data_IF_756934516350
#
_entry.id   IF_756934516350
#
_cell.length_a   1.000
_cell.length_b   1.000
_cell.length_c   1.000
_cell.angle_alpha   90.00
_cell.angle_beta   90.00
_cell.angle_gamma   90.00
#
_symmetry.space_group_name_H-M   'P 1'
#
loop_
_entity.id
_entity.type
_entity.pdbx_description
1 polymer ?
#
# COMPACT_ATOMS: atom_id res chain seq x y z
N UNK A 1 11.85 -9.10 -20.40
CA UNK A 1 10.76 -9.43 -19.26
C UNK A 1 11.11 -8.30 -18.02
N UNK A 2 10.52 -7.26 -17.93
CA UNK A 2 10.68 -6.06 -16.96
C UNK A 2 10.79 -6.79 -15.75
N UNK A 3 11.56 -6.96 -15.34
CA UNK A 3 11.68 -7.33 -13.60
C UNK A 3 11.00 -6.93 -12.69
N UNK A 4 9.80 -7.07 -12.19
CA UNK A 4 9.21 -6.17 -11.17
C UNK A 4 9.69 -6.56 -9.15
N UNK A 5 10.37 -7.93 -9.22
CA UNK A 5 10.90 -7.75 -7.91
C UNK A 5 12.30 -6.93 -7.85
N UNK A 6 13.11 -6.71 -9.04
CA UNK A 6 13.63 -5.52 -8.62
C UNK A 6 13.23 -4.01 -7.69
N UNK A 7 12.13 -3.84 -7.91
CA UNK A 7 11.38 -2.32 -7.78
C UNK A 7 11.08 -2.48 -5.82
N UNK A 8 12.11 -2.07 -5.21
CA UNK A 8 12.48 -1.76 -3.92
C UNK A 8 10.80 -1.87 -3.34
N UNK A 9 10.02 -0.66 -3.88
CA UNK A 9 8.77 -0.07 -3.50
C UNK A 9 7.50 -1.04 -3.73
N UNK A 10 7.48 -1.90 -3.89
CA UNK A 10 6.61 -2.90 -4.78
C UNK A 10 6.83 -4.16 -4.10
N UNK A 11 7.77 -4.77 -3.60
CA UNK A 11 8.05 -5.62 -2.30
C UNK A 11 8.12 -5.38 -1.18
N UNK A 12 7.92 -3.99 -0.63
CA UNK A 12 7.53 -3.15 0.65
C UNK A 12 5.92 -3.41 0.12
N UNK A 13 5.40 -2.94 -0.44
CA UNK A 13 4.30 -2.51 -0.79
C UNK A 13 3.37 -3.96 -0.44
N UNK A 14 4.00 -5.51 -1.16
CA UNK A 14 3.51 -6.25 -1.37
C UNK A 14 3.78 -7.00 0.21
N UNK A 15 5.09 -6.74 0.97
CA UNK A 15 5.00 -7.51 2.35
C UNK A 15 4.26 -6.33 3.29
N UNK A 16 3.65 -5.26 3.45
CA UNK A 16 2.90 -4.78 3.63
C UNK A 16 0.93 -5.35 3.89
N UNK A 17 0.82 -5.59 2.81
CA UNK A 17 -0.11 -6.01 2.40
C UNK A 17 -0.52 -7.48 3.11
N UNK A 18 0.46 -8.34 2.82
CA UNK A 18 0.60 -9.54 3.83
C UNK A 18 0.23 -9.16 4.95
N UNK A 19 1.08 -7.99 5.62
CA UNK A 19 1.58 -7.81 7.27
C UNK A 19 -0.27 -7.51 8.10
N UNK A 20 -1.08 -6.31 6.70
CA UNK A 20 -1.79 -5.44 6.95
C UNK A 20 -3.13 -7.05 7.13
N UNK A 21 -3.10 -8.31 6.31
CA UNK A 21 -4.01 -9.18 6.10
C UNK A 21 -3.95 -9.48 7.69
N UNK A 22 -2.85 -10.15 8.30
CA UNK A 22 -2.46 -11.37 9.08
C UNK A 22 -3.24 -10.29 10.34
N UNK A 23 -2.57 -8.67 10.61
CA UNK A 23 -2.70 -8.21 11.59
C UNK A 23 -4.06 -7.95 12.06
N UNK A 24 -5.36 -7.92 10.53
CA UNK A 24 -6.90 -7.84 10.99
C UNK A 24 -6.99 -8.47 11.69
N UNK A 25 -7.38 -9.89 11.60
CA UNK A 25 -7.53 -11.43 12.44
C UNK A 25 -9.00 -11.69 12.01
N UNK A 26 -9.52 -12.37 12.63
CA UNK A 26 -10.99 -12.06 12.69
C UNK A 26 -11.52 -10.78 12.73
N UNK A 27 -11.81 -10.44 12.18
CA UNK A 27 -12.67 -8.66 12.33
C UNK A 27 -14.16 -9.32 12.32
N UNK A 28 -14.64 -8.18 13.51
CA UNK A 28 -16.08 -8.38 13.56
C UNK A 28 -17.06 -7.51 12.48
N UNK A 29 -16.39 -6.89 11.59
CA UNK A 29 -16.52 -6.06 10.60
C UNK A 29 -15.86 -6.27 8.87
N UNK A 30 -16.89 -7.55 8.37
CA UNK A 30 -16.11 -8.19 7.72
C UNK A 30 -16.04 -7.24 6.16
N UNK A 31 -17.07 -5.72 5.82
CA UNK A 31 -16.96 -4.91 5.03
C UNK A 31 -15.92 -3.72 5.52
N UNK A 32 -15.32 -3.65 6.35
CA UNK A 32 -14.26 -2.70 7.11
C UNK A 32 -13.06 -3.34 6.51
N UNK A 33 -12.85 -4.81 7.20
CA UNK A 33 -11.87 -5.63 6.57
C UNK A 33 -11.57 -5.73 5.04
N UNK A 34 -13.00 -5.97 4.37
CA UNK A 34 -12.67 -5.90 2.98
C UNK A 34 -12.40 -4.67 2.53
N UNK A 35 -12.33 -3.77 2.94
CA UNK A 35 -11.80 -2.04 2.86
C UNK A 35 -10.49 -1.83 2.51
N UNK A 36 -9.81 -2.33 3.96
CA UNK A 36 -8.70 -2.45 4.54
C UNK A 36 -7.69 -3.48 3.34
N UNK A 37 -8.02 -4.06 3.24
CA UNK A 37 -7.45 -5.45 2.68
C UNK A 37 -7.05 -4.91 0.97
N UNK A 38 -8.41 -4.49 0.66
CA UNK A 38 -8.59 -4.15 -0.77
C UNK A 38 -7.44 -2.73 -0.83
N UNK A 39 -7.87 -2.02 -0.58
CA UNK A 39 -6.64 -0.96 -0.11
C UNK A 39 -5.03 -0.75 -0.32
N UNK A 40 -4.64 -2.18 0.71
CA UNK A 40 -3.47 -2.89 0.91
C UNK A 40 -2.74 -3.21 -0.35
N UNK A 41 -3.74 -4.30 -1.13
CA UNK A 41 -3.38 -4.67 -1.96
C UNK A 41 -2.88 -4.01 -3.80
N UNK A 42 -3.84 -2.90 -3.37
CA UNK A 42 -4.20 -1.70 -4.29
C UNK A 42 -2.78 -1.12 -4.26
N UNK A 43 -1.92 -0.89 -3.44
CA UNK A 43 -0.57 0.13 -3.91
C UNK A 43 0.23 -1.31 -4.69
N UNK A 44 0.76 -2.25 -4.07
CA UNK A 44 1.36 -3.15 -5.31
C UNK A 44 0.34 -3.50 -6.74
N UNK A 45 -0.65 -3.14 -6.79
CA UNK A 45 -1.28 -3.87 -8.09
C UNK A 45 -1.24 -2.67 -8.42
N UNK A 46 -1.42 -0.86 -7.94
CA UNK A 46 -0.96 -0.27 -8.83
C UNK A 46 0.59 0.05 -9.53
N UNK A 47 1.80 -0.37 -8.48
CA UNK A 47 2.88 -0.13 -9.45
C UNK A 47 2.65 -1.50 -10.15
N UNK A 48 2.61 -2.36 -9.89
CA UNK A 48 2.71 -3.53 -11.13
C UNK A 48 2.10 -3.10 -12.23
N UNK A 49 1.01 -2.42 -12.41
CA UNK A 49 -0.24 -1.84 -13.44
C UNK A 49 0.80 -0.61 -14.42
N UNK A 50 1.16 -0.02 -13.50
CA UNK A 50 2.04 1.39 -14.01
C UNK A 50 3.48 0.48 -15.04
N UNK A 51 4.05 -0.56 -14.01
CA UNK A 51 5.36 -1.01 -14.42
C UNK A 51 5.19 -1.31 -15.87
N UNK A 52 4.34 -2.15 -15.97
CA UNK A 52 3.80 -2.89 -17.60
C UNK A 52 3.33 -1.58 -18.62
N UNK A 53 3.29 -0.34 -18.09
CA UNK A 53 2.98 0.54 -19.08
C UNK A 53 4.50 1.26 -20.31
N UNK A 54 4.18 1.58 -21.21
CA UNK A 54 5.08 1.87 -22.19
C UNK A 54 5.04 3.22 -22.24
N UNK A 55 4.76 4.01 -21.67
CA UNK A 55 4.68 5.41 -21.29
C UNK A 55 4.84 5.82 -19.92
N UNK A 56 5.80 7.00 -19.69
CA UNK A 56 6.45 7.24 -18.03
C UNK A 56 5.26 8.09 -17.39
N UNK A 57 4.40 9.31 -18.49
CA UNK A 57 2.89 9.26 -18.19
C UNK A 57 2.35 8.52 -17.65
N UNK A 58 2.26 7.35 -18.31
CA UNK A 58 1.01 6.37 -17.47
C UNK A 58 1.44 5.91 -16.64
N UNK A 59 3.03 5.04 -16.55
CA UNK A 59 3.48 5.02 -15.15
C UNK A 59 2.93 6.06 -14.07
N UNK A 60 3.04 7.28 -14.11
CA UNK A 60 3.19 8.25 -13.14
C UNK A 60 1.73 8.05 -12.98
N UNK A 61 0.83 7.91 -13.46
CA UNK A 61 -0.22 8.03 -12.83
C UNK A 61 -0.70 6.81 -12.19
N UNK A 62 -0.24 5.66 -12.46
CA UNK A 62 -0.44 4.78 -11.45
C UNK A 62 -0.15 4.95 -10.20
N UNK A 63 1.30 5.77 -10.02
CA UNK A 63 2.24 5.31 -9.31
C UNK A 63 1.31 6.61 -8.08
N UNK A 64 0.59 7.39 -8.63
CA UNK A 64 -0.17 8.46 -7.94
C UNK A 64 -1.45 7.47 -7.51
N UNK A 65 -1.83 6.84 -8.60
CA UNK A 65 -3.12 5.99 -7.87
C UNK A 65 -2.40 4.95 -6.34
N UNK A 66 -1.45 4.59 -6.84
CA UNK A 66 -0.84 3.35 -5.69
C UNK A 66 -0.29 4.28 -4.72
N UNK A 67 0.04 5.92 -4.28
CA UNK A 67 0.26 6.63 -3.44
C UNK A 67 -0.73 6.87 -2.65
N UNK A 68 -2.11 7.22 -3.70
CA UNK A 68 -3.73 7.32 -3.05
C UNK A 68 -4.14 6.02 -2.02
N UNK A 69 -3.87 5.35 -2.68
CA UNK A 69 -4.63 3.86 -1.95
C UNK A 69 -3.65 3.68 -0.61
N UNK A 70 -2.12 4.05 -0.55
CA UNK A 70 -1.78 4.06 0.45
C UNK A 70 -2.04 5.06 2.12
N UNK A 71 -2.27 6.25 0.98
CA UNK A 71 -2.43 7.22 2.15
C UNK A 71 -4.17 6.47 2.92
N UNK A 72 -5.27 6.09 2.10
CA UNK A 72 -6.20 5.48 2.25
C UNK A 72 -6.03 4.09 3.30
N UNK A 73 -5.07 3.40 3.10
CA UNK A 73 -5.13 2.14 4.14
C UNK A 73 -4.40 2.57 5.04
N UNK A 74 -3.66 3.63 5.27
CA UNK A 74 -2.87 4.63 6.38
C UNK A 74 -4.31 5.21 7.26
N UNK A 75 -5.00 5.32 6.79
CA UNK A 75 -6.51 6.40 7.57
C UNK A 75 -7.18 5.25 8.17
N UNK A 76 -7.36 4.05 7.06
CA UNK A 76 -7.96 2.87 7.64
C UNK A 76 -7.16 2.03 8.90
N UNK A 77 -6.01 2.46 8.83
CA UNK A 77 -5.26 1.01 9.96
C UNK A 77 -5.15 2.31 11.15
N UNK A 78 -5.33 3.43 11.20
CA UNK A 78 -5.35 4.08 12.32
C UNK A 78 -6.76 4.29 13.15
N UNK A 79 -7.73 4.19 12.42
CA UNK A 79 -9.22 3.81 12.78
C UNK A 79 -9.15 2.28 13.09
N UNK A 80 -8.67 1.33 12.85
CA UNK A 80 -9.00 -0.24 13.17
C UNK A 80 -8.58 -0.18 14.56
N UNK A 81 -7.59 0.73 14.89
CA UNK A 81 -6.60 0.84 16.13
C UNK A 81 -7.55 0.98 17.13
N UNK A 82 -8.15 2.15 16.86
CA UNK A 82 -9.22 2.77 17.74
C UNK A 82 -10.19 2.43 18.39
N UNK A 83 -10.81 1.57 17.08
CA UNK A 83 -11.88 0.42 17.30
C UNK A 83 -11.48 -0.96 17.68
N UNK A 84 -10.19 -1.20 17.88
CA UNK A 84 -9.68 -2.53 18.64
C UNK A 84 -9.83 -3.31 17.79
N UNK A 85 -10.00 -3.71 16.77
CA UNK A 85 -9.59 -4.31 15.68
C UNK A 85 -8.01 -4.73 15.28
N UNK A 86 -7.10 -4.56 15.61
CA UNK A 86 -6.22 -4.54 15.36
C UNK A 86 -5.21 -3.46 16.87
N UNK A 87 -4.28 -3.99 16.81
CA UNK A 87 -3.22 -4.53 18.21
C UNK A 87 -2.64 -2.79 18.00
N UNK A 88 -2.35 -1.82 18.74
CA UNK A 88 -2.19 -0.24 18.51
C UNK A 88 -0.66 -1.14 18.43
N UNK A 89 0.52 -1.54 18.70
CA UNK A 89 1.79 -1.69 18.22
C UNK A 89 1.85 -2.07 16.62
N UNK A 90 1.22 -3.31 16.16
CA UNK A 90 0.95 -3.44 15.24
C UNK A 90 0.49 -2.43 13.80
N UNK A 91 -0.65 -1.75 14.49
CA UNK A 91 -0.99 -0.76 13.84
C UNK A 91 0.12 0.47 13.59
N UNK A 92 0.70 1.04 14.64
CA UNK A 92 2.27 1.51 14.21
C UNK A 92 2.78 1.57 13.48
N UNK A 93 2.93 0.40 13.62
CA UNK A 93 4.41 -0.02 12.53
C UNK A 93 3.77 -0.07 11.71
N UNK A 94 2.59 -0.83 10.99
CA UNK A 94 2.01 -1.21 9.46
C UNK A 94 1.87 1.12 8.87
N UNK A 95 1.20 1.55 10.04
CA UNK A 95 1.51 3.35 9.55
C UNK A 95 2.79 3.97 9.67
N UNK A 96 3.64 3.76 10.00
CA UNK A 96 4.95 3.81 9.86
C UNK A 96 6.02 3.11 8.07
N UNK A 97 5.11 1.86 8.05
CA UNK A 97 5.62 1.36 6.78
C UNK A 97 5.04 1.69 5.62
N UNK A 98 3.28 2.51 5.89
CA UNK A 98 2.66 3.46 4.90
C UNK A 98 3.24 4.56 4.74
N UNK A 99 3.98 5.33 5.57
CA UNK A 99 4.72 7.02 5.25
C UNK A 99 5.72 6.29 4.74
N UNK A 100 6.60 5.81 5.12
CA UNK A 100 8.18 4.79 3.93
C UNK A 100 8.02 4.66 2.03
N UNK A 101 6.76 3.72 2.69
CA UNK A 101 6.71 3.40 1.15
C UNK A 101 5.73 4.87 0.45
N UNK A 102 5.00 5.77 0.95
CA UNK A 102 4.73 7.07 0.10
C UNK A 102 6.16 7.54 -0.25
N UNK A 103 6.96 7.96 0.91
CA UNK A 103 8.46 8.76 0.08
C UNK A 103 8.63 7.56 -0.91
N UNK A 104 8.98 6.82 -1.24
CA UNK A 104 9.48 6.02 -2.22
C UNK A 104 8.74 5.85 -3.09
N UNK A 105 7.47 5.87 -3.16
CA UNK A 105 6.22 6.31 -4.37
C UNK A 105 6.52 7.87 -4.77
N UNK A 106 6.63 8.34 -4.14
CA UNK A 106 7.22 9.98 -4.41
C UNK A 106 8.64 10.28 -5.08
N UNK A 107 9.41 9.81 -4.56
CA UNK A 107 10.72 9.38 -4.91
C UNK A 107 10.78 8.84 -6.74
N UNK A 108 10.33 7.78 -6.70
CA UNK A 108 9.38 7.20 -8.15
C UNK A 108 9.15 8.30 -9.09
N UNK A 109 7.92 8.84 -8.53
CA UNK A 109 7.22 9.47 -9.48
C UNK A 109 8.06 10.99 -10.34
N UNK A 110 9.04 11.36 -9.22
CA UNK A 110 9.93 12.29 -9.22
C UNK A 110 11.16 12.18 -10.33
N UNK A 111 11.64 11.00 -9.96
CA UNK A 111 12.89 10.29 -10.78
C UNK A 111 12.66 9.86 -12.14
N UNK A 112 10.84 9.63 -12.20
CA UNK A 112 10.99 9.09 -13.70
C UNK A 112 10.71 10.32 -14.34
N UNK A 113 11.70 11.15 -14.24
CA UNK A 113 11.67 12.65 -15.62
C UNK A 113 12.92 12.50 -16.34
#
# INVERSE_FOLDING_TARGET
MKNLDGINVWNRSCNMAIRTHKALGPCPDPNFRERITRASLAVASNIAAGYERNSTWQFRQYLNKANGSCAELRTQLYIAAELGIIDHAQSTNLIAETLEISTLLRSLITSTI
#
